data_IF_758589946207
#
_entry.id   IF_758589946207
#
_cell.length_a   1.000
_cell.length_b   1.000
_cell.length_c   1.000
_cell.angle_alpha   90.00
_cell.angle_beta   90.00
_cell.angle_gamma   90.00
#
_symmetry.space_group_name_H-M   'P 1'
#
loop_
_entity.id
_entity.type
_entity.pdbx_description
1 polymer ?
#
# COMPACT_ATOMS: atom_id res chain seq x y z
N UNK A 1 11.89 35.08 3.67
CA UNK A 1 11.48 33.39 2.77
C UNK A 1 11.91 33.63 1.61
N UNK A 2 12.85 31.96 1.31
CA UNK A 2 13.09 31.55 0.24
C UNK A 2 12.85 30.28 -0.42
N UNK A 3 12.89 30.64 -1.79
CA UNK A 3 12.09 29.23 -2.80
C UNK A 3 13.21 28.12 -2.51
N UNK A 4 12.25 26.90 -2.26
CA UNK A 4 12.42 25.54 -2.14
C UNK A 4 13.84 24.82 -2.98
N UNK A 5 13.40 24.67 -4.11
CA UNK A 5 14.46 25.01 -5.37
C UNK A 5 14.27 25.23 -6.40
N UNK A 6 15.09 25.33 -7.80
CA UNK A 6 15.22 26.05 -8.94
C UNK A 6 13.79 26.38 -9.77
N UNK A 7 13.12 25.27 -9.73
CA UNK A 7 11.90 25.28 -10.06
C UNK A 7 10.96 25.82 -9.39
N UNK A 8 10.62 26.03 -7.93
CA UNK A 8 9.99 26.99 -7.34
C UNK A 8 10.65 28.21 -7.37
N UNK A 9 11.85 28.46 -7.34
CA UNK A 9 12.19 30.01 -7.65
C UNK A 9 11.60 30.64 -8.72
N UNK A 10 11.38 29.96 -9.96
CA UNK A 10 10.88 30.47 -11.85
C UNK A 10 9.18 30.39 -11.45
N UNK A 11 8.93 29.70 -10.51
CA UNK A 11 7.39 29.56 -10.29
C UNK A 11 6.94 31.00 -9.49
N UNK A 12 7.57 31.07 -8.65
CA UNK A 12 7.54 32.18 -7.52
C UNK A 12 7.69 33.64 -8.58
N UNK A 13 8.60 34.03 -9.34
CA UNK A 13 8.85 34.60 -10.37
C UNK A 13 7.89 35.25 -11.44
N UNK A 14 7.01 34.39 -11.49
CA UNK A 14 6.15 34.15 -12.69
C UNK A 14 4.42 34.46 -11.94
N UNK A 15 4.61 33.92 -10.64
CA UNK A 15 3.51 33.83 -10.16
C UNK A 15 2.98 34.73 -8.82
N UNK A 16 3.95 35.50 -8.44
CA UNK A 16 4.32 36.53 -7.13
C UNK A 16 4.39 38.05 -8.01
N UNK A 17 4.04 38.91 -7.55
CA UNK A 17 3.96 40.10 -7.72
C UNK A 17 4.75 40.68 -6.47
N UNK A 18 5.71 41.62 -6.75
CA UNK A 18 6.36 42.75 -5.96
C UNK A 18 5.32 43.94 -5.16
N UNK A 19 5.10 43.73 -4.12
CA UNK A 19 4.01 44.72 -3.63
C UNK A 19 2.55 44.46 -3.20
N UNK A 20 2.37 43.29 -3.45
CA UNK A 20 0.99 42.46 -3.04
C UNK A 20 0.89 41.75 -2.09
N UNK A 21 0.25 41.16 -1.09
CA UNK A 21 -0.36 40.82 -0.03
C UNK A 21 -0.76 39.40 0.05
N UNK A 22 -0.22 38.07 0.39
CA UNK A 22 -0.20 36.86 0.11
C UNK A 22 -0.77 36.34 1.23
N UNK A 23 -2.40 35.60 1.19
CA UNK A 23 -1.82 34.50 2.27
C UNK A 23 -1.13 33.35 2.32
N UNK A 24 0.02 33.63 3.33
CA UNK A 24 0.56 32.36 3.65
C UNK A 24 0.07 31.46 4.72
N UNK A 25 0.10 30.00 3.42
CA UNK A 25 0.01 28.84 4.76
C UNK A 25 1.22 28.14 4.76
N UNK A 26 0.94 26.92 5.46
CA UNK A 26 1.91 26.25 5.86
C UNK A 26 1.40 25.04 4.96
N UNK A 27 2.71 24.72 4.57
CA UNK A 27 2.87 23.73 3.05
C UNK A 27 3.06 22.61 3.60
N UNK A 28 2.93 21.70 4.33
CA UNK A 28 3.06 20.43 4.13
C UNK A 28 3.37 19.66 3.04
N UNK A 29 4.51 19.97 2.46
CA UNK A 29 4.77 18.60 1.14
C UNK A 29 4.48 17.10 1.95
N UNK A 30 3.70 16.73 1.46
CA UNK A 30 2.91 15.62 1.44
C UNK A 30 4.24 14.15 0.87
N UNK A 31 4.22 13.71 1.75
CA UNK A 31 5.58 12.89 1.95
C UNK A 31 5.66 11.76 0.90
N UNK A 32 5.97 12.32 -0.11
CA UNK A 32 6.86 11.37 -1.44
C UNK A 32 7.86 10.53 -1.34
N UNK A 33 8.63 11.08 0.08
CA UNK A 33 9.88 10.83 0.81
C UNK A 33 9.29 9.34 1.56
N UNK A 34 8.36 9.42 2.28
CA UNK A 34 7.21 8.12 2.82
C UNK A 34 7.01 7.44 2.34
N UNK A 35 6.40 8.19 1.05
CA UNK A 35 5.93 6.57 -0.37
C UNK A 35 7.03 5.91 -0.64
N UNK A 36 7.82 6.41 -1.54
CA UNK A 36 9.26 6.18 -1.98
C UNK A 36 9.58 5.23 -0.92
N UNK A 37 10.31 5.78 0.62
CA UNK A 37 10.55 4.56 1.22
C UNK A 37 9.42 3.92 1.62
N UNK A 38 8.77 3.55 1.80
CA UNK A 38 7.79 2.53 1.89
C UNK A 38 8.02 1.55 0.72
N UNK A 39 7.74 1.97 -0.98
CA UNK A 39 7.94 0.89 -1.76
C UNK A 39 9.70 0.41 -1.68
N UNK A 40 10.14 1.26 -1.56
CA UNK A 40 11.89 0.65 -1.53
C UNK A 40 12.22 -0.45 -0.29
N UNK A 41 11.67 0.04 0.93
CA UNK A 41 11.40 -1.13 1.75
C UNK A 41 10.70 -2.83 1.61
N UNK A 42 9.58 -2.56 0.87
CA UNK A 42 9.10 -3.65 0.28
C UNK A 42 9.93 -4.08 -0.86
N UNK A 43 10.09 -3.66 -1.74
CA UNK A 43 11.40 -3.66 -2.99
C UNK A 43 12.73 -4.89 -2.51
N UNK A 44 13.27 -4.20 -0.92
CA UNK A 44 13.96 -4.74 -0.33
C UNK A 44 13.83 -5.88 0.39
N UNK A 45 12.61 -6.02 1.06
CA UNK A 45 12.28 -7.54 1.58
C UNK A 45 11.95 -8.39 0.66
N UNK A 46 11.24 -8.29 -0.36
CA UNK A 46 10.83 -9.02 -1.81
C UNK A 46 12.14 -9.75 -2.14
N UNK A 47 13.02 -8.89 -2.50
CA UNK A 47 14.53 -9.72 -2.87
C UNK A 47 15.28 -10.21 -1.57
N UNK A 48 14.59 -10.31 -0.31
CA UNK A 48 15.17 -10.91 0.47
C UNK A 48 14.66 -12.18 1.11
N UNK A 49 13.28 -12.16 0.60
CA UNK A 49 12.33 -13.31 0.58
C UNK A 49 13.09 -14.67 -0.01
N UNK A 50 13.09 -15.90 0.88
CA UNK A 50 13.22 -17.18 0.70
C UNK A 50 12.50 -17.53 -0.72
N UNK A 51 13.13 -18.69 -1.34
CA UNK A 51 12.90 -18.98 -2.86
C UNK A 51 11.16 -19.81 -2.75
N UNK A 52 10.90 -20.48 -1.72
CA UNK A 52 9.65 -20.80 -1.21
C UNK A 52 8.44 -20.55 -1.51
N UNK A 53 8.81 -18.68 -0.68
CA UNK A 53 7.90 -17.74 -0.47
C UNK A 53 7.89 -17.16 -2.13
N UNK A 54 8.55 -17.22 -3.17
CA UNK A 54 8.28 -16.36 -3.83
C UNK A 54 7.15 -16.90 -5.28
N UNK A 55 6.78 -18.30 -4.68
CA UNK A 55 5.57 -19.07 -5.19
C UNK A 55 4.56 -18.58 -4.85
N UNK A 56 4.47 -17.99 -3.53
CA UNK A 56 3.05 -16.98 -2.95
C UNK A 56 3.33 -15.58 -3.44
N UNK A 57 4.52 -15.49 -3.56
CA UNK A 57 4.80 -13.44 -3.60
C UNK A 57 5.63 -13.27 -4.80
N UNK A 58 5.02 -13.16 -6.23
CA UNK A 58 5.96 -13.29 -7.39
C UNK A 58 6.53 -12.35 -7.55
N UNK A 59 5.92 -11.10 -6.94
CA UNK A 59 6.28 -9.50 -7.16
C UNK A 59 6.48 -8.83 -5.42
N UNK A 60 7.56 -8.01 -5.56
CA UNK A 60 6.94 -6.78 -4.52
C UNK A 60 5.44 -6.47 -4.61
N UNK A 61 4.72 -6.00 -5.59
CA UNK A 61 3.53 -5.44 -5.44
C UNK A 61 2.49 -6.79 -4.74
N UNK A 62 2.79 -8.25 -5.23
CA UNK A 62 2.18 -9.13 -4.84
C UNK A 62 2.08 -9.19 -3.17
N UNK A 63 3.50 -9.19 -2.55
CA UNK A 63 3.89 -8.98 -1.45
C UNK A 63 2.87 -7.81 -0.70
N UNK A 64 3.17 -6.08 -1.30
CA UNK A 64 2.36 -5.65 -0.68
C UNK A 64 0.80 -6.04 -0.24
N UNK A 65 0.31 -5.95 -1.79
CA UNK A 65 -1.22 -5.96 -1.75
C UNK A 65 -2.08 -7.32 -0.58
N UNK A 66 -1.36 -8.58 -0.74
CA UNK A 66 -1.63 -9.69 0.10
C UNK A 66 -1.29 -9.12 1.61
N UNK A 67 -0.11 -8.19 1.75
CA UNK A 67 0.21 -8.33 3.47
C UNK A 67 -0.89 -6.86 3.89
N UNK A 68 -1.22 -5.96 3.05
CA UNK A 68 -2.32 -5.06 3.22
C UNK A 68 -3.79 -5.81 3.57
N UNK A 69 -3.75 -6.76 2.77
CA UNK A 69 -5.42 -7.52 3.34
C UNK A 69 -5.21 -8.21 4.72
N UNK A 70 -3.75 -9.02 4.72
CA UNK A 70 -3.76 -9.17 5.98
C UNK A 70 -3.55 -8.64 6.97
N UNK A 71 -3.48 -7.15 6.83
CA UNK A 71 -2.77 -6.44 8.12
C UNK A 71 -4.52 -5.61 8.17
N UNK A 72 -5.40 -5.94 7.46
CA UNK A 72 -7.46 -5.29 7.52
C UNK A 72 -7.24 -4.20 6.69
N UNK A 73 -6.07 -3.68 5.71
CA UNK A 73 -6.41 -2.18 4.99
C UNK A 73 -7.03 -2.80 3.47
N UNK A 74 -8.40 -3.86 3.76
CA UNK A 74 -8.62 -4.48 2.35
C UNK A 74 -10.18 -4.10 2.69
N UNK A 75 -11.00 -3.89 1.42
CA UNK A 75 -12.54 -4.07 0.87
C UNK A 75 -12.58 -5.29 0.84
N UNK A 76 -14.18 -5.38 1.90
CA UNK A 76 -14.91 -6.69 2.24
C UNK A 76 -16.00 -7.15 1.37
N UNK A 77 -15.81 -8.04 0.24
CA UNK A 77 -17.03 -8.34 -0.56
C UNK A 77 -17.57 -10.04 0.05
N UNK A 78 -18.72 -10.09 0.16
CA UNK A 78 -19.42 -11.39 0.61
C UNK A 78 -20.38 -12.08 -0.37
N UNK A 79 -20.43 -12.86 -0.72
CA UNK A 79 -21.56 -13.45 -1.49
C UNK A 79 -22.33 -14.60 -1.21
N UNK A 80 -23.07 -14.50 -1.04
CA UNK A 80 -23.60 -16.33 0.00
C UNK A 80 -24.54 -16.72 -1.09
N UNK A 81 -23.80 -18.47 -1.65
CA UNK A 81 -23.92 -18.77 -2.74
C UNK A 81 -25.32 -19.96 -1.89
N UNK A 82 -25.99 -20.77 -2.69
CA UNK A 82 -27.18 -21.57 -2.53
C UNK A 82 -26.50 -23.00 -1.44
N UNK A 83 -25.10 -23.52 -2.18
CA UNK A 83 -24.70 -24.50 -1.62
C UNK A 83 -23.12 -24.56 -1.55
N UNK A 84 -21.87 -25.36 -0.87
CA UNK A 84 -20.71 -25.25 -0.65
C UNK A 84 -19.93 -25.57 -2.32
N UNK A 85 -20.72 -26.04 -3.28
CA UNK A 85 -20.06 -26.26 -4.22
C UNK A 85 -20.38 -25.50 -5.13
N UNK A 86 -21.30 -24.47 -5.07
CA UNK A 86 -21.08 -23.26 -5.78
C UNK A 86 -19.95 -22.01 -5.72
N UNK A 87 -20.25 -22.20 -3.70
CA UNK A 87 -18.95 -21.04 -3.61
C UNK A 87 -17.99 -21.41 -4.02
N UNK A 88 -17.30 -23.11 -4.24
CA UNK A 88 -15.93 -23.41 -4.89
C UNK A 88 -15.83 -22.94 -6.19
N UNK A 89 -17.13 -23.15 -6.57
CA UNK A 89 -17.32 -22.85 -8.29
C UNK A 89 -17.04 -21.13 -8.76
N UNK A 90 -17.48 -20.58 -7.66
CA UNK A 90 -17.51 -19.20 -7.81
C UNK A 90 -16.33 -18.28 -7.38
N UNK A 91 -15.98 -18.92 -5.93
CA UNK A 91 -14.37 -18.93 -6.08
C UNK A 91 -13.56 -18.78 -6.61
N UNK A 92 -13.33 -20.42 -7.74
CA UNK A 92 -12.59 -20.08 -8.89
C UNK A 92 -12.86 -19.12 -10.06
N UNK A 93 -14.38 -18.81 -10.05
CA UNK A 93 -14.19 -17.78 -11.34
C UNK A 93 -13.91 -16.33 -10.82
N UNK A 94 -13.91 -15.95 -9.15
CA UNK A 94 -13.79 -15.02 -9.37
C UNK A 94 -12.02 -14.27 -8.80
N UNK A 95 -11.37 -15.70 -8.38
CA UNK A 95 -9.78 -15.64 -8.47
C UNK A 95 -9.18 -14.48 -9.62
N UNK A 96 -9.58 -15.09 -10.75
CA UNK A 96 -8.52 -14.17 -12.19
C UNK A 96 -9.13 -13.40 -12.62
N UNK A 97 -9.88 -12.91 -11.54
CA UNK A 97 -10.63 -11.43 -11.86
C UNK A 97 -9.85 -10.36 -11.22
N UNK A 98 -9.16 -10.33 -10.30
CA UNK A 98 -8.02 -9.44 -9.86
C UNK A 98 -6.84 -10.46 -9.19
N UNK A 99 -5.85 -10.44 -9.74
CA UNK A 99 -4.83 -10.77 -9.41
C UNK A 99 -3.74 -10.59 -8.15
N UNK A 100 -4.51 -9.71 -7.39
CA UNK A 100 -4.43 -8.99 -6.39
C UNK A 100 -5.12 -9.96 -5.08
N UNK A 101 -6.04 -9.79 -5.54
CA UNK A 101 -7.67 -10.28 -4.39
C UNK A 101 -7.10 -11.56 -3.24
N UNK A 102 -7.61 -11.77 -2.42
CA UNK A 102 -7.72 -12.74 -1.32
C UNK A 102 -8.93 -13.26 -1.46
N UNK A 103 -9.23 -14.40 -1.98
CA UNK A 103 -10.67 -15.07 -2.28
C UNK A 103 -10.58 -16.38 -1.47
N UNK A 104 -11.13 -15.88 -0.22
CA UNK A 104 -11.75 -17.30 0.64
C UNK A 104 -12.99 -17.74 0.55
N UNK A 105 -13.50 -19.07 0.77
CA UNK A 105 -14.91 -19.51 0.73
C UNK A 105 -15.02 -20.08 2.39
N UNK A 106 -16.45 -20.31 2.47
CA UNK A 106 -16.20 -21.39 3.83
C UNK A 106 -17.85 -21.25 3.44
N UNK A 107 -18.27 -22.68 3.94
CA UNK A 107 -19.43 -23.49 3.43
C UNK A 107 -19.88 -22.52 2.00
N UNK A 108 -21.36 -22.12 2.25
CA UNK A 108 -21.49 -21.52 0.92
C UNK A 108 -21.46 -19.89 1.09
N UNK A 109 -20.34 -19.76 1.89
CA UNK A 109 -20.41 -18.11 1.31
C UNK A 109 -18.58 -17.67 0.80
N UNK A 110 -18.15 -16.89 0.00
CA UNK A 110 -17.48 -16.24 -1.30
C UNK A 110 -17.17 -15.42 -0.17
N UNK A 111 -16.06 -14.94 0.03
CA UNK A 111 -15.69 -13.61 0.61
C UNK A 111 -14.34 -12.96 0.00
N UNK A 112 -14.09 -12.10 -0.40
CA UNK A 112 -13.12 -11.30 -2.15
C UNK A 112 -12.49 -10.23 -1.20
N UNK A 113 -11.26 -9.92 -0.42
CA UNK A 113 -10.61 -8.63 -0.33
C UNK A 113 -9.83 -8.34 -1.43
N UNK A 114 -10.05 -6.91 -1.63
CA UNK A 114 -9.31 -6.49 -2.35
C UNK A 114 -8.63 -5.00 -1.40
N UNK A 115 -7.28 -4.98 -1.62
CA UNK A 115 -6.06 -4.43 -0.96
C UNK A 115 -6.77 -3.23 -1.50
N UNK A 116 -6.90 -2.00 -0.65
CA UNK A 116 -7.08 -0.73 -0.92
C UNK A 116 -5.76 0.03 -1.03
N UNK A 117 -5.77 0.98 -2.18
CA UNK A 117 -5.46 2.31 -3.02
C UNK A 117 -4.87 2.89 -1.63
N UNK A 118 -3.63 2.64 -1.57
CA UNK A 118 -2.26 3.41 -0.48
C UNK A 118 -2.38 4.75 -1.45
N UNK A 119 -3.00 4.89 -2.51
CA UNK A 119 -2.59 6.38 -2.96
C UNK A 119 -3.17 7.73 -2.24
N UNK A 120 -2.20 8.61 -2.72
CA UNK A 120 -2.84 10.20 -1.86
C UNK A 120 -4.22 10.67 -1.99
N UNK A 121 -4.83 10.58 -3.43
CA UNK A 121 -6.28 10.78 -3.15
C UNK A 121 -7.28 9.75 -2.74
N UNK A 122 -6.62 8.95 -2.99
CA UNK A 122 -7.66 7.38 -2.00
C UNK A 122 -7.36 7.14 -0.35
N UNK A 123 -6.23 7.44 -0.22
CA UNK A 123 -6.06 7.35 1.52
C UNK A 123 -5.84 8.56 1.75
N UNK A 124 -5.89 8.64 3.67
CA UNK A 124 -5.32 10.28 4.65
C UNK A 124 -3.90 9.50 4.76
N UNK A 125 -3.26 10.77 4.97
CA UNK A 125 -1.62 10.47 5.59
C UNK A 125 -1.87 9.68 6.90
N UNK A 126 -2.74 9.82 7.88
CA UNK A 126 -2.64 9.28 8.96
C UNK A 126 -3.02 7.88 8.41
N UNK A 127 -3.82 7.42 7.81
CA UNK A 127 -4.16 5.87 7.40
C UNK A 127 -2.98 5.16 6.28
N UNK A 128 -2.67 6.15 5.51
CA UNK A 128 -0.99 5.71 4.71
C UNK A 128 -0.34 5.31 5.74
N UNK A 129 0.43 6.41 7.20
CA UNK A 129 1.56 5.89 7.85
C UNK A 129 0.82 4.33 8.82
N UNK A 130 -0.41 4.70 9.11
CA UNK A 130 -1.09 3.37 9.93
C UNK A 130 -0.78 1.93 9.03
N UNK A 131 -1.01 2.28 7.74
CA UNK A 131 -0.87 0.96 7.21
C UNK A 131 0.13 0.86 6.38
N UNK A 132 1.13 1.55 6.28
CA UNK A 132 2.96 1.49 6.04
C UNK A 132 3.36 0.68 7.78
N UNK A 133 3.65 0.96 8.67
CA UNK A 133 3.27 0.10 9.83
C UNK A 133 3.01 -0.71 9.99
N UNK A 134 2.13 -1.21 9.78
CA UNK A 134 1.38 -2.56 9.78
C UNK A 134 1.93 -3.72 8.87
N UNK A 135 1.85 -3.36 7.42
CA UNK A 135 2.69 -4.02 6.62
C UNK A 135 4.31 -4.14 6.69
N UNK A 136 4.97 -3.11 7.29
CA UNK A 136 6.60 -3.56 6.98
C UNK A 136 6.61 -4.62 8.27
N UNK A 137 5.62 -4.05 9.80
CA UNK A 137 5.90 -5.16 10.96
C UNK A 137 5.53 -6.56 10.21
N UNK A 138 4.64 -7.09 9.66
CA UNK A 138 3.65 -7.64 8.85
C UNK A 138 5.19 -8.57 8.13
N UNK A 139 5.85 -7.70 7.63
CA UNK A 139 6.71 -8.25 6.76
C UNK A 139 7.79 -8.56 7.61
N UNK A 140 8.34 -8.10 8.40
CA UNK A 140 9.32 -8.22 9.70
C UNK A 140 8.88 -9.89 10.01
N UNK A 141 7.53 -9.59 10.74
CA UNK A 141 7.40 -11.14 10.97
C UNK A 141 7.54 -12.10 10.04
N UNK A 142 6.85 -12.28 8.68
CA UNK A 142 7.60 -12.74 7.58
C UNK A 142 8.42 -13.48 7.50
N UNK A 143 9.69 -12.37 7.67
CA UNK A 143 10.56 -12.68 7.44
C UNK A 143 11.88 -13.62 8.81
N UNK A 144 11.12 -13.59 9.91
CA UNK A 144 11.61 -13.70 11.22
C UNK A 144 12.62 -12.62 11.56
N UNK A 145 12.42 -11.37 11.26
CA UNK A 145 13.45 -10.31 11.85
C UNK A 145 12.89 -9.82 12.48
N UNK A 146 13.45 -8.89 13.34
CA UNK A 146 13.27 -7.66 14.58
C UNK A 146 12.36 -6.60 13.48
N UNK A 147 11.44 -6.20 14.01
CA UNK A 147 10.49 -4.87 13.92
C UNK A 147 11.34 -3.97 13.80
N UNK A 148 11.03 -3.43 12.43
CA UNK A 148 11.49 -1.90 11.67
C UNK A 148 12.83 -2.49 11.09
N UNK A 149 13.14 -3.66 10.81
CA UNK A 149 14.67 -4.19 9.88
C UNK A 149 13.97 -3.94 8.83
N UNK A 150 12.83 -4.09 8.02
CA UNK A 150 12.77 -4.32 7.06
C UNK A 150 12.61 -2.14 6.34
N UNK A 151 12.08 -1.48 7.23
CA UNK A 151 12.32 -0.03 7.49
C UNK A 151 13.72 0.60 7.41
N UNK A 152 14.45 0.40 7.80
CA UNK A 152 15.47 0.28 8.20
C UNK A 152 16.59 0.53 6.84
N UNK A 153 16.77 -1.20 6.70
CA UNK A 153 16.88 -1.55 5.09
C UNK A 153 16.77 -0.80 4.07
N UNK A 154 15.68 0.09 3.81
CA UNK A 154 15.63 1.16 2.78
C UNK A 154 16.15 2.80 3.20
N UNK A 155 16.67 2.89 4.24
CA UNK A 155 17.17 4.27 4.16
C UNK A 155 18.35 4.75 3.76
#
# INVERSE_FOLDING_TARGET
>A
MVPVSPYWAGRADRQFVIGETYKMVEHHDRSQASHNHYFASIANAWNTLPDDLLVEYPTAEHLRKKMLVKCGYADERSIVCATKADAERLAAFVKPMDTYAVVIHSEAVVKVFTAQSQGMKAMGKREFQESKEAVLAAIDKLLGVDVGATARAAA
#
